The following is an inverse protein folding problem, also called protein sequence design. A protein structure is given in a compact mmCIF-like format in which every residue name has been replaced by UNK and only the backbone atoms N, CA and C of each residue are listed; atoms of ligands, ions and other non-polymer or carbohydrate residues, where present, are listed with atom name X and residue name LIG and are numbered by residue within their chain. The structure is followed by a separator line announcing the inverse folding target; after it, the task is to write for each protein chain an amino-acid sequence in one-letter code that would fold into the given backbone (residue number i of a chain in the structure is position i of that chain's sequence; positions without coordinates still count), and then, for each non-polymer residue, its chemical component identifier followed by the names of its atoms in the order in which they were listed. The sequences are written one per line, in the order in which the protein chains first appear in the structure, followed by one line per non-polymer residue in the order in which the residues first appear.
data_IF_174692958984
#
_entry.id   IF_174692958984
#
_cell.length_a   1.000
_cell.length_b   1.000
_cell.length_c   1.000
_cell.angle_alpha   90.00
_cell.angle_beta   90.00
_cell.angle_gamma   90.00
#
_symmetry.space_group_name_H-M   'P 1'
#
loop_
_entity.id
_entity.type
_entity.pdbx_description
1 polymer ?
#
# COMPACT_ATOMS: atom_id res chain seq x y z
N UNK A 1 1.29 -15.13 -3.82
CA UNK A 1 1.00 -14.88 -3.05
C UNK A 1 -0.19 -14.76 -2.31
N UNK A 2 -0.37 -16.01 -1.29
CA UNK A 2 -1.83 -15.60 -0.63
C UNK A 2 -1.72 -14.43 -0.05
N UNK A 3 -3.16 -13.90 0.12
CA UNK A 3 -3.92 -12.70 0.39
C UNK A 3 -4.41 -13.14 1.89
N UNK A 4 -4.24 -14.36 2.34
CA UNK A 4 -4.64 -14.44 3.73
C UNK A 4 -3.25 -14.87 4.51
N UNK A 5 -2.05 -14.30 3.35
CA UNK A 5 -0.81 -15.23 4.10
C UNK A 5 -0.42 -13.58 5.34
N UNK A 6 -0.24 -14.78 6.09
CA UNK A 6 0.56 -12.83 7.68
C UNK A 6 1.72 -12.43 7.15
N UNK A 7 2.65 -12.86 6.22
CA UNK A 7 3.64 -12.09 5.96
C UNK A 7 3.26 -10.90 4.97
N UNK A 8 2.10 -10.68 4.37
CA UNK A 8 1.94 -9.78 3.30
C UNK A 8 0.83 -8.60 4.33
N UNK A 9 0.41 -9.10 5.54
CA UNK A 9 -0.51 -7.95 6.10
C UNK A 9 0.65 -7.40 7.21
N UNK A 10 1.98 -8.20 7.73
CA UNK A 10 3.10 -7.67 8.31
C UNK A 10 4.39 -6.82 7.72
N UNK A 11 3.98 -7.43 5.92
CA UNK A 11 4.85 -5.76 5.71
C UNK A 11 4.29 -4.95 5.45
N UNK A 12 2.77 -4.91 5.12
CA UNK A 12 2.00 -3.44 4.82
C UNK A 12 1.97 -2.93 6.33
N UNK A 13 1.85 -3.92 7.45
CA UNK A 13 2.18 -2.71 8.79
C UNK A 13 3.27 -2.04 8.89
N UNK A 14 4.23 -3.11 8.57
CA UNK A 14 6.02 -2.96 8.95
C UNK A 14 6.41 -1.80 7.75
N UNK A 15 6.04 -1.49 6.44
CA UNK A 15 5.96 -0.19 5.92
C UNK A 15 5.14 0.44 6.33
N UNK A 16 3.97 0.65 6.94
CA UNK A 16 2.69 2.03 7.72
C UNK A 16 4.16 2.04 8.85
N UNK A 17 4.36 1.45 9.66
CA UNK A 17 5.31 1.58 10.90
C UNK A 17 6.25 2.32 10.54
N UNK A 18 7.04 1.90 9.54
CA UNK A 18 8.46 2.50 9.06
C UNK A 18 8.12 3.87 8.69
N UNK A 19 6.88 4.20 8.15
CA UNK A 19 6.53 5.38 7.54
C UNK A 19 6.16 6.06 8.52
N UNK A 20 5.71 6.34 9.19
CA UNK A 20 5.06 6.77 11.13
C UNK A 20 6.32 7.00 11.90
N UNK A 21 7.58 6.51 11.15
CA UNK A 21 8.73 6.24 12.20
C UNK A 21 9.47 7.20 11.26
N UNK A 22 9.17 8.06 9.88
CA UNK A 22 9.90 9.22 9.19
C UNK A 22 10.38 8.14 7.72
N UNK A 23 10.18 7.17 7.73
CA UNK A 23 10.73 6.72 6.35
C UNK A 23 9.69 6.70 5.19
N UNK A 24 9.67 7.90 4.40
CA UNK A 24 8.63 8.04 2.98
C UNK A 24 9.01 6.64 2.00
N UNK A 25 10.17 6.26 1.83
CA UNK A 25 10.66 5.20 1.13
C UNK A 25 9.58 3.90 1.18
N UNK A 26 9.13 3.64 2.60
CA UNK A 26 8.22 2.58 3.12
C UNK A 26 6.69 2.96 2.66
N UNK A 27 5.91 4.13 2.09
CA UNK A 27 5.03 4.53 1.58
C UNK A 27 5.15 4.38 -0.13
N UNK A 28 6.63 4.47 -0.67
CA UNK A 28 6.54 4.24 -1.93
C UNK A 28 6.06 2.94 -2.41
N UNK A 29 7.00 1.93 -1.42
CA UNK A 29 6.99 0.42 -1.43
C UNK A 29 5.42 0.11 -1.16
N UNK A 30 4.73 0.32 -0.44
CA UNK A 30 3.07 0.35 0.10
C UNK A 30 2.32 0.92 -1.50
N UNK A 31 2.55 2.18 -2.08
CA UNK A 31 2.31 2.18 -3.20
C UNK A 31 2.66 1.75 -4.46
N UNK A 32 3.68 1.27 -4.38
CA UNK A 32 4.44 0.14 -5.90
C UNK A 32 3.37 -1.05 -5.56
N UNK A 33 3.30 -1.54 -4.05
CA UNK A 33 2.55 -2.79 -4.26
C UNK A 33 0.68 -2.68 -4.61
N UNK A 34 0.59 -1.27 -4.28
CA UNK A 34 -0.74 -1.25 -4.86
C UNK A 34 -1.12 -1.01 -6.38
N UNK A 35 0.22 -0.48 -6.71
CA UNK A 35 -0.12 -0.57 -8.37
C UNK A 35 0.59 -2.02 -8.73
N UNK A 36 0.66 -2.46 -8.83
CA UNK A 36 1.41 -3.72 -8.92
C UNK A 36 0.65 -5.28 -9.44
N UNK A 37 0.16 -4.69 -10.94
CA UNK A 37 -0.90 -5.26 -11.63
C UNK A 37 -0.33 -7.22 -11.54
N UNK A 38 1.10 -7.52 -11.15
CA UNK A 38 1.35 -8.90 -11.20
C UNK A 38 1.33 -9.75 -9.81
N UNK A 39 0.33 -8.53 -8.71
CA UNK A 39 0.07 -8.91 -7.52
C UNK A 39 -1.08 -9.18 -7.78
N UNK A 40 -1.70 -9.73 -5.70
CA UNK A 40 -2.98 -10.23 -5.90
C UNK A 40 -3.87 -9.20 -5.79
N UNK A 41 -5.15 -9.27 -6.33
CA UNK A 41 -5.77 -8.34 -6.17
C UNK A 41 -6.37 -7.76 -4.78
N UNK A 42 -6.41 -9.30 -3.80
CA UNK A 42 -6.64 -8.79 -2.65
C UNK A 42 -5.87 -7.93 -2.10
N UNK A 43 -3.98 -8.55 -2.46
CA UNK A 43 -3.40 -7.49 -1.81
C UNK A 43 -2.69 -6.07 -2.06
N UNK A 44 -3.23 -6.00 -3.48
CA UNK A 44 -3.74 -4.67 -3.75
C UNK A 44 -4.43 -4.07 -3.31
N UNK A 45 -5.98 -4.36 -2.88
CA UNK A 45 -6.61 -3.86 -1.73
C UNK A 45 -6.59 -3.54 -0.89
N UNK A 46 -6.06 -4.32 0.05
CA UNK A 46 -5.61 -4.35 1.38
C UNK A 46 -3.83 -3.07 1.71
N UNK A 47 -3.34 -2.92 0.49
CA UNK A 47 -2.30 -1.81 0.30
C UNK A 47 -2.81 -0.81 -0.44
N UNK A 48 -4.04 -0.25 -0.63
CA UNK A 48 -4.69 0.83 -1.14
C UNK A 48 -5.60 1.32 0.18
N UNK A 49 -5.91 -0.07 0.96
CA UNK A 49 -6.56 0.32 2.20
C UNK A 49 -5.73 1.02 3.32
N UNK A 50 -5.08 0.60 3.39
CA UNK A 50 -3.61 1.09 4.61
C UNK A 50 -2.95 2.47 4.05
N UNK A 51 -2.68 2.28 2.63
CA UNK A 51 -2.89 4.12 2.19
C UNK A 51 -3.87 5.14 2.60
N UNK A 52 -4.74 4.56 2.49
CA UNK A 52 -5.84 5.31 2.78
C UNK A 52 -6.35 5.58 4.46
N UNK A 53 -5.83 4.41 5.19
CA UNK A 53 -5.97 4.12 6.80
C UNK A 53 -5.18 5.45 7.20
N UNK A 54 -3.62 5.82 6.87
CA UNK A 54 -2.57 6.68 6.88
C UNK A 54 -3.10 7.69 6.52
N UNK A 55 -4.01 7.84 5.68
CA UNK A 55 -4.66 9.50 5.37
C UNK A 55 -3.73 10.17 5.02
N UNK A 56 -2.70 9.68 4.28
CA UNK A 56 -1.12 10.34 4.30
C UNK A 56 -1.55 11.34 2.80
N UNK A 57 -1.07 12.62 2.24
CA UNK A 57 -0.99 12.56 1.16
C UNK A 57 -0.95 12.80 -0.08
N UNK A 58 0.29 11.67 -0.25
CA UNK A 58 1.20 11.28 -0.85
C UNK A 58 0.32 9.87 -1.49
N UNK A 59 -0.03 8.77 -0.10
CA UNK A 59 -0.67 8.16 -0.54
C UNK A 59 -2.50 8.19 -1.32
N UNK A 60 -2.86 9.13 -0.91
CA UNK A 60 -4.42 9.57 -1.09
C UNK A 60 -3.95 9.84 -2.71
N UNK A 61 -2.66 10.46 -3.22
CA UNK A 61 -2.31 10.60 -4.49
C UNK A 61 -2.24 9.71 -5.50
N UNK A 62 -1.43 8.53 -4.99
CA UNK A 62 -1.39 7.74 -5.39
C UNK A 62 -3.04 6.52 -5.76
N UNK A 63 -3.89 6.48 -4.83
CA UNK A 63 -5.09 5.89 -4.96
C UNK A 63 -5.80 7.05 -5.64
N UNK A 64 -5.50 7.88 -5.88
CA UNK A 64 -6.44 9.14 -6.48
C UNK A 64 -5.83 8.61 -8.35
N UNK A 65 -4.65 8.70 -8.33
CA UNK A 65 -4.06 8.49 -9.98
C UNK A 65 -4.11 7.31 -10.07
N UNK A 66 -4.67 6.01 -9.73
CA UNK A 66 -4.63 4.64 -10.11
C UNK A 66 -6.35 5.04 -10.62
N UNK A 67 -7.44 5.37 -9.61
CA UNK A 67 -9.00 5.75 -10.23
C UNK A 67 -8.83 6.58 -11.29
N UNK A 68 -7.87 7.36 -11.51
CA UNK A 68 -8.26 8.27 -12.61
C UNK A 68 -7.11 8.04 -14.32
N UNK A 69 -6.28 7.04 -13.78
CA UNK A 69 -5.93 6.16 -15.22
C UNK A 69 -6.76 4.97 -15.65
N UNK A 70 -8.01 4.93 -14.97
CA UNK A 70 -8.78 3.64 -15.89
C UNK A 70 -9.82 3.82 -16.66
#
# INVERSE_FOLDING_TARGET
MDPDDPNFLNNIQKLRSAYQDGNVQALDELIQLYNDDNQHPKARIEAGRTLADTQHPMALNAIANMVETT
#
